data_IF_487543306238
#
_entry.id   IF_487543306238
#
_cell.length_a   1.000
_cell.length_b   1.000
_cell.length_c   1.000
_cell.angle_alpha   90.00
_cell.angle_beta   90.00
_cell.angle_gamma   90.00
#
_symmetry.space_group_name_H-M   'P 1'
#
loop_
_entity.id
_entity.type
_entity.pdbx_description
1 polymer ?
#
# COMPACT_ATOMS: atom_id res chain seq x y z
N UNK A 1 49.87 6.83 35.53
CA UNK A 1 49.55 6.20 34.33
C UNK A 1 48.03 6.56 34.43
N UNK A 2 47.46 7.85 34.30
CA UNK A 2 45.89 8.08 34.50
C UNK A 2 45.27 8.05 33.13
N UNK A 3 44.06 7.07 33.26
CA UNK A 3 43.24 6.77 32.15
C UNK A 3 42.21 8.01 32.50
N UNK A 4 42.21 8.88 31.50
CA UNK A 4 41.05 9.85 30.70
C UNK A 4 39.99 8.97 30.00
N UNK A 5 38.67 9.34 30.98
CA UNK A 5 37.39 9.17 30.53
C UNK A 5 37.09 10.16 29.80
N UNK A 6 36.77 10.38 28.84
CA UNK A 6 35.80 10.92 27.79
C UNK A 6 34.68 10.69 27.82
N UNK A 7 34.01 11.54 28.00
CA UNK A 7 32.10 11.90 28.20
C UNK A 7 31.52 12.50 26.98
N UNK A 8 30.85 12.03 26.27
CA UNK A 8 30.37 12.11 24.90
C UNK A 8 29.30 12.58 25.63
N UNK A 9 29.23 13.88 25.62
CA UNK A 9 27.52 14.48 25.80
C UNK A 9 26.88 14.36 24.17
N UNK A 10 25.34 13.90 24.37
CA UNK A 10 24.17 13.73 23.58
C UNK A 10 23.77 14.58 23.60
N UNK A 11 24.18 15.68 22.72
CA UNK A 11 23.29 17.07 22.54
C UNK A 11 21.87 16.57 21.77
N UNK A 12 20.39 16.38 21.91
CA UNK A 12 19.29 16.03 22.06
C UNK A 12 18.80 17.38 20.66
N UNK A 13 18.74 17.19 19.70
CA UNK A 13 18.49 18.54 19.27
C UNK A 13 16.86 18.25 18.45
N UNK A 14 15.58 19.08 19.59
CA UNK A 14 14.19 18.38 18.77
C UNK A 14 14.26 19.41 17.82
N UNK A 15 13.97 18.28 16.80
CA UNK A 15 13.60 18.52 15.27
C UNK A 15 11.89 18.80 15.74
N UNK A 16 11.36 20.06 15.94
CA UNK A 16 10.03 20.74 15.35
C UNK A 16 9.66 20.04 13.79
N UNK A 17 9.13 19.12 13.80
CA UNK A 17 8.18 19.43 12.20
C UNK A 17 7.26 20.21 11.99
N UNK A 18 7.72 21.19 11.51
CA UNK A 18 7.05 22.05 11.12
C UNK A 18 6.16 21.38 9.72
N UNK A 19 4.61 21.31 9.94
CA UNK A 19 3.84 21.05 8.79
C UNK A 19 3.89 21.98 7.64
N UNK A 20 4.55 21.88 6.55
CA UNK A 20 4.44 22.85 5.38
C UNK A 20 3.16 21.90 4.83
N UNK A 21 2.09 23.83 5.08
CA UNK A 21 0.97 23.03 4.64
C UNK A 21 1.22 23.07 2.50
N UNK A 22 1.36 22.16 2.30
CA UNK A 22 1.46 22.26 0.36
C UNK A 22 -0.01 22.67 0.34
N UNK A 23 0.51 24.19 -0.59
CA UNK A 23 -1.25 24.41 -1.31
C UNK A 23 -1.36 23.39 -2.47
N UNK A 24 -2.78 22.87 -2.62
CA UNK A 24 -3.39 22.20 -3.30
C UNK A 24 -2.82 22.78 -4.72
N UNK A 25 -2.03 22.20 -5.27
CA UNK A 25 -2.02 22.42 -6.59
C UNK A 25 -3.17 22.22 -7.29
N UNK A 26 -4.29 22.90 -7.80
CA UNK A 26 -5.20 22.96 -9.01
C UNK A 26 -4.73 21.63 -10.18
N UNK A 27 -4.82 20.52 -9.23
CA UNK A 27 -5.24 19.54 -10.76
C UNK A 27 -6.09 19.86 -11.41
N UNK A 28 -6.18 20.35 -12.60
CA UNK A 28 -6.81 19.78 -13.85
C UNK A 28 -8.01 18.88 -13.69
N UNK A 29 -8.75 18.82 -12.99
CA UNK A 29 -9.64 17.32 -13.06
C UNK A 29 -9.33 16.52 -14.21
N UNK A 30 -8.79 15.09 -13.98
CA UNK A 30 -9.46 14.34 -14.86
C UNK A 30 -10.39 13.73 -14.33
N UNK A 31 -11.14 14.41 -14.93
CA UNK A 31 -12.78 13.42 -15.28
C UNK A 31 -12.58 12.21 -15.89
N UNK A 32 -11.73 11.45 -15.10
CA UNK A 32 -12.52 9.77 -14.98
C UNK A 32 -13.84 9.57 -15.36
N UNK A 33 -14.38 9.46 -16.93
CA UNK A 33 -15.77 8.71 -16.91
C UNK A 33 -16.54 7.84 -16.04
N UNK A 34 -16.49 7.73 -15.30
CA UNK A 34 -17.14 7.16 -13.85
C UNK A 34 -18.53 7.61 -13.41
N UNK A 35 -19.65 8.44 -14.45
CA UNK A 35 -20.61 8.77 -14.15
C UNK A 35 -21.46 7.62 -14.72
N UNK A 36 -21.35 6.38 -14.80
CA UNK A 36 -22.35 5.73 -15.09
C UNK A 36 -23.15 5.32 -13.46
N UNK A 37 -24.33 6.42 -13.28
CA UNK A 37 -25.36 6.42 -12.36
C UNK A 37 -26.17 4.79 -12.36
N UNK A 38 -25.43 4.42 -11.32
CA UNK A 38 -26.37 2.92 -10.83
C UNK A 38 -26.44 3.72 -9.32
N UNK A 39 -27.65 4.16 -9.34
CA UNK A 39 -28.03 4.57 -7.96
C UNK A 39 -29.01 3.32 -6.96
N UNK A 40 -27.69 2.54 -6.62
CA UNK A 40 -28.16 1.75 -5.11
C UNK A 40 -27.72 2.68 -4.04
N UNK A 41 -28.78 3.55 -3.44
CA UNK A 41 -28.89 4.06 -2.06
C UNK A 41 -28.47 3.08 -0.96
N UNK A 42 -27.53 2.43 -0.98
CA UNK A 42 -27.32 1.59 0.09
C UNK A 42 -25.64 2.96 0.88
N UNK A 43 -26.55 3.83 2.01
CA UNK A 43 -25.91 4.64 2.14
C UNK A 43 -25.00 3.94 3.19
N UNK A 44 -23.39 3.77 3.46
CA UNK A 44 -22.55 2.99 4.19
C UNK A 44 -23.19 3.47 5.59
N UNK A 45 -23.31 2.13 6.03
CA UNK A 45 -23.63 2.05 7.75
C UNK A 45 -22.88 2.23 8.69
N UNK A 46 -21.25 2.96 8.47
CA UNK A 46 -20.38 3.44 8.71
C UNK A 46 -20.22 4.95 8.71
N UNK A 47 -20.47 5.48 9.99
CA UNK A 47 -20.39 7.43 9.98
C UNK A 47 -19.09 8.07 9.79
N UNK A 48 -18.02 7.09 9.86
CA UNK A 48 -16.65 7.99 9.72
C UNK A 48 -16.45 7.86 8.24
N UNK A 49 -16.37 9.72 8.18
CA UNK A 49 -15.73 10.36 6.58
C UNK A 49 -14.21 10.24 6.99
N UNK A 50 -13.57 10.55 8.22
CA UNK A 50 -11.81 10.07 8.29
C UNK A 50 -12.32 9.39 9.40
N UNK A 51 -10.89 7.92 9.26
CA UNK A 51 -10.53 7.87 10.36
C UNK A 51 -9.27 6.93 10.34
N UNK A 52 -8.34 7.06 10.90
CA UNK A 52 -6.71 6.85 11.41
C UNK A 52 -5.93 6.23 12.14
N UNK A 53 -5.31 5.33 11.97
CA UNK A 53 -4.15 4.92 13.24
C UNK A 53 -3.00 4.91 12.58
N UNK A 54 -1.81 6.16 13.15
CA UNK A 54 -0.54 5.89 12.96
C UNK A 54 0.39 5.96 14.64
N UNK A 55 1.23 4.79 13.69
CA UNK A 55 2.38 4.33 14.93
C UNK A 55 3.40 5.69 15.41
N UNK A 56 4.02 5.72 16.07
CA UNK A 56 5.09 6.80 17.00
C UNK A 56 5.83 5.84 16.81
N UNK A 57 6.93 6.68 16.95
CA UNK A 57 8.34 5.77 16.79
C UNK A 57 8.70 5.62 18.09
N UNK A 58 7.92 6.04 19.49
CA UNK A 58 7.93 5.59 20.39
C UNK A 58 6.85 4.31 21.63
N UNK A 59 6.01 4.25 20.35
CA UNK A 59 5.57 2.38 20.80
C UNK A 59 4.23 3.58 21.01
N UNK A 60 4.17 5.29 20.97
CA UNK A 60 2.50 5.38 21.05
C UNK A 60 1.94 5.22 19.71
N UNK A 61 0.13 5.29 19.95
CA UNK A 61 -0.67 5.77 18.24
C UNK A 61 -1.02 6.46 18.44
N UNK A 62 -1.53 7.90 17.33
CA UNK A 62 -2.34 8.64 17.02
C UNK A 62 -3.76 8.17 16.63
N UNK A 63 -4.65 8.72 17.40
CA UNK A 63 -6.00 8.03 16.42
C UNK A 63 -6.86 9.12 16.14
N UNK A 64 -7.26 9.57 14.68
CA UNK A 64 -8.07 10.51 14.52
C UNK A 64 -9.30 10.17 13.57
N UNK A 65 -10.42 10.84 13.54
CA UNK A 65 -11.30 10.40 13.77
C UNK A 65 -12.43 11.82 13.20
N UNK A 66 -13.49 11.89 12.26
CA UNK A 66 -14.26 12.59 11.80
C UNK A 66 -15.99 11.49 11.70
N UNK A 67 -16.82 11.68 12.24
CA UNK A 67 -18.08 11.09 11.78
C UNK A 67 -18.93 11.92 11.37
N UNK A 68 -19.43 11.24 10.86
CA UNK A 68 -21.18 12.42 10.43
C UNK A 68 -21.86 11.66 11.44
N UNK A 69 -23.04 12.64 11.81
CA UNK A 69 -24.40 12.18 12.15
C UNK A 69 -24.26 11.35 13.51
N UNK A 70 -23.19 11.57 14.61
CA UNK A 70 -22.92 10.96 15.53
C UNK A 70 -22.48 12.20 16.60
N UNK A 71 -22.74 12.09 17.72
CA UNK A 71 -22.14 12.98 18.97
C UNK A 71 -20.85 12.60 19.36
N UNK A 72 -20.86 11.43 19.88
CA UNK A 72 -19.91 10.88 21.10
C UNK A 72 -19.00 9.27 19.79
N UNK A 73 -17.92 9.07 19.96
CA UNK A 73 -16.90 8.25 19.41
C UNK A 73 -16.16 7.68 20.71
N UNK A 74 -16.18 6.38 20.75
CA UNK A 74 -15.04 5.74 21.37
C UNK A 74 -14.06 4.96 21.11
N UNK A 75 -12.95 5.06 21.29
CA UNK A 75 -11.89 4.15 20.42
C UNK A 75 -11.49 3.23 21.71
N UNK A 76 -11.49 2.37 20.74
CA UNK A 76 -10.82 0.74 21.48
C UNK A 76 -10.16 -0.14 21.10
N UNK A 77 -8.74 0.15 22.33
CA UNK A 77 -7.72 -1.56 21.99
C UNK A 77 -7.80 -2.41 23.00
N UNK A 78 -7.66 -3.65 22.31
CA UNK A 78 -7.63 -4.70 22.91
C UNK A 78 -8.88 -5.07 24.25
N UNK A 79 -9.72 -4.61 23.49
CA UNK A 79 -11.08 -4.49 24.43
C UNK A 79 -11.56 -3.26 25.30
N UNK A 80 -10.99 -2.54 25.74
CA UNK A 80 -10.36 -1.43 26.52
C UNK A 80 -10.78 -0.41 26.09
N UNK A 81 -11.22 1.21 26.24
CA UNK A 81 -11.56 1.94 26.11
C UNK A 81 -10.14 3.14 26.50
N UNK A 82 -9.47 3.45 25.06
CA UNK A 82 -8.66 4.15 25.34
C UNK A 82 -8.06 5.46 24.53
N UNK A 83 -9.50 6.27 24.15
CA UNK A 83 -10.29 7.26 23.92
C UNK A 83 -11.67 7.61 23.42
N UNK A 84 -11.76 8.82 23.81
CA UNK A 84 -13.59 9.42 24.13
C UNK A 84 -13.08 10.90 23.30
N UNK A 85 -14.49 10.84 22.20
CA UNK A 85 -14.46 12.47 22.10
C UNK A 85 -15.50 12.22 21.56
N UNK A 86 -15.84 13.70 20.58
CA UNK A 86 -17.03 14.27 19.71
C UNK A 86 -16.72 13.18 18.15
N UNK A 87 -17.66 14.20 17.59
CA UNK A 87 -17.68 13.99 16.00
C UNK A 87 -16.26 13.94 15.40
N UNK A 88 -15.89 14.88 16.05
CA UNK A 88 -13.76 14.65 15.47
C UNK A 88 -13.35 14.62 16.73
N UNK A 89 -12.11 14.24 16.27
CA UNK A 89 -11.50 13.91 17.41
C UNK A 89 -9.98 13.48 17.17
N UNK A 90 -8.90 13.36 17.85
CA UNK A 90 -7.57 13.11 17.91
C UNK A 90 -7.27 12.66 19.24
N UNK A 91 -6.83 11.40 19.43
CA UNK A 91 -5.86 11.32 20.65
C UNK A 91 -4.51 10.47 20.32
N UNK A 92 -3.96 11.01 21.51
CA UNK A 92 -2.29 9.85 21.43
C UNK A 92 -2.80 8.93 22.54
N UNK A 93 -2.10 7.61 22.03
CA UNK A 93 -2.58 6.67 22.65
C UNK A 93 -1.21 5.51 23.65
N UNK A 94 -0.80 5.62 24.40
CA UNK A 94 0.41 5.21 24.96
C UNK A 94 0.61 4.24 25.98
N UNK A 95 1.41 3.03 26.35
CA UNK A 95 1.15 1.85 27.24
C UNK A 95 0.42 1.07 26.64
N UNK A 96 0.20 0.67 25.63
CA UNK A 96 -0.83 -0.52 25.06
C UNK A 96 0.47 -1.71 25.09
N UNK A 97 0.10 -3.07 25.45
CA UNK A 97 0.89 -4.15 25.34
C UNK A 97 1.56 -4.19 23.98
N UNK A 98 2.73 -4.72 24.10
CA UNK A 98 3.60 -5.54 22.82
C UNK A 98 2.94 -6.05 21.84
N UNK A 99 2.58 -6.09 20.19
CA UNK A 99 1.80 -6.72 20.16
C UNK A 99 2.46 -6.64 18.12
N UNK A 100 1.86 -7.66 17.35
CA UNK A 100 2.61 -7.85 15.60
C UNK A 100 1.75 -6.68 15.42
N UNK A 101 0.46 -6.11 15.84
CA UNK A 101 -0.58 -5.18 15.22
C UNK A 101 -0.70 -4.71 16.35
N UNK A 102 -1.16 -3.16 16.84
CA UNK A 102 -2.11 -2.96 17.46
C UNK A 102 -3.44 -2.58 16.73
N UNK A 103 -4.64 -3.08 17.05
CA UNK A 103 -5.81 -2.96 16.15
C UNK A 103 -6.59 -1.77 17.64
N UNK A 104 -7.41 -0.86 16.56
CA UNK A 104 -8.58 0.20 17.22
C UNK A 104 -9.97 -0.18 16.87
N UNK A 105 -10.65 -0.48 17.37
CA UNK A 105 -12.10 -0.05 17.12
C UNK A 105 -12.60 1.16 17.44
N UNK A 106 -13.10 2.00 16.47
CA UNK A 106 -13.84 3.23 16.41
C UNK A 106 -15.33 2.88 16.51
N UNK A 107 -15.77 2.99 17.98
CA UNK A 107 -17.09 3.07 18.16
C UNK A 107 -17.72 4.07 18.15
N UNK A 108 -19.32 4.09 17.20
CA UNK A 108 -19.84 5.79 16.84
C UNK A 108 -20.90 5.29 17.97
N UNK A 109 -21.72 6.31 18.65
CA UNK A 109 -23.38 6.55 19.35
C UNK A 109 -23.91 6.01 18.45
N UNK A 110 -23.90 6.05 17.04
CA UNK A 110 -25.03 5.34 15.81
C UNK A 110 -23.97 5.13 14.72
N UNK A 111 -24.66 4.17 14.16
CA UNK A 111 -23.95 3.44 13.30
C UNK A 111 -23.01 2.48 12.93
N UNK A 112 -22.38 1.95 12.56
CA UNK A 112 -21.47 0.45 12.85
C UNK A 112 -20.31 1.30 12.54
N UNK A 113 -19.87 0.46 13.71
CA UNK A 113 -18.02 0.52 14.13
C UNK A 113 -16.81 0.34 13.15
N UNK A 114 -15.68 1.12 13.04
CA UNK A 114 -14.73 0.70 12.15
C UNK A 114 -13.83 -0.04 12.90
N UNK A 115 -12.79 -0.95 12.42
CA UNK A 115 -11.85 -1.47 12.86
C UNK A 115 -10.71 -0.89 12.11
N UNK A 116 -9.14 -0.37 12.66
CA UNK A 116 -8.16 0.28 11.99
C UNK A 116 -7.02 -0.41 12.83
N UNK A 117 -5.75 0.05 12.02
CA UNK A 117 -4.60 -0.55 12.69
C UNK A 117 -3.36 0.70 11.72
N UNK A 118 -2.57 0.74 12.31
CA UNK A 118 -1.27 1.59 11.45
C UNK A 118 -1.57 1.02 10.06
N UNK A 119 -1.63 0.92 9.31
CA UNK A 119 -0.71 0.41 7.42
C UNK A 119 0.41 -0.29 7.59
N UNK A 120 1.75 0.66 7.84
CA UNK A 120 2.37 -0.33 7.79
C UNK A 120 2.59 -1.27 9.40
N UNK A 121 3.25 -2.08 8.83
CA UNK A 121 3.65 -3.37 9.90
C UNK A 121 4.96 -3.67 9.24
N UNK A 122 5.73 -3.39 10.60
CA UNK A 122 6.95 -3.32 10.74
C UNK A 122 8.15 -4.50 10.91
N UNK A 123 8.33 -5.31 9.83
CA UNK A 123 9.45 -6.41 9.64
C UNK A 123 10.69 -5.64 9.30
N UNK A 124 11.73 -6.81 10.21
CA UNK A 124 13.38 -6.77 10.17
C UNK A 124 13.61 -6.76 8.68
N UNK A 125 13.64 -7.15 7.83
CA UNK A 125 13.84 -7.32 6.76
C UNK A 125 13.12 -6.84 5.44
N UNK A 126 12.15 -6.03 5.77
CA UNK A 126 11.29 -5.68 4.35
C UNK A 126 10.85 -4.51 4.64
N UNK A 127 10.94 -3.25 4.33
CA UNK A 127 11.00 -1.89 4.59
C UNK A 127 9.52 -1.26 3.86
N UNK A 128 9.29 -1.76 2.92
CA UNK A 128 7.75 -1.30 2.41
C UNK A 128 6.33 -2.32 2.47
N UNK A 129 6.53 -3.41 3.82
CA UNK A 129 5.51 -4.10 3.92
C UNK A 129 4.38 -3.11 4.83
N UNK A 130 3.21 -3.28 4.26
CA UNK A 130 1.87 -2.95 4.34
C UNK A 130 0.47 -3.35 4.30
N UNK A 131 -0.16 -2.96 4.93
CA UNK A 131 -1.49 -3.32 4.65
C UNK A 131 -2.60 -2.73 3.29
N UNK A 132 -2.85 -3.04 2.55
CA UNK A 132 -3.96 -2.39 1.14
C UNK A 132 -4.93 -1.86 1.99
N UNK A 133 -5.75 -2.01 3.04
CA UNK A 133 -6.98 -1.65 3.35
C UNK A 133 -6.64 -0.45 4.12
N UNK A 134 -7.87 -0.37 4.93
CA UNK A 134 -7.99 1.14 6.03
C UNK A 134 -8.75 2.34 5.07
N UNK A 135 -8.52 2.05 3.97
CA UNK A 135 -9.10 3.56 2.60
C UNK A 135 -10.72 3.63 2.65
N UNK A 136 -11.29 4.38 2.78
CA UNK A 136 -12.37 5.12 2.44
C UNK A 136 -12.65 4.89 1.16
N UNK A 137 -14.14 4.49 0.39
CA UNK A 137 -14.35 4.47 -0.94
C UNK A 137 -15.26 5.86 -1.25
N UNK A 138 -15.27 5.86 -2.06
CA UNK A 138 -16.45 7.22 -2.99
C UNK A 138 -17.64 7.10 -2.15
N UNK A 139 -18.18 5.36 -1.92
CA UNK A 139 -19.86 5.12 -1.57
C UNK A 139 -19.80 5.26 -0.54
N UNK A 140 -18.53 5.76 0.72
CA UNK A 140 -18.41 5.68 2.13
C UNK A 140 -18.05 4.45 2.73
N UNK A 141 -18.29 3.66 2.26
CA UNK A 141 -17.42 1.94 2.81
C UNK A 141 -15.87 2.14 2.70
N UNK A 142 -15.64 0.95 3.70
CA UNK A 142 -13.98 1.07 3.98
C UNK A 142 -13.55 -0.55 3.57
N UNK A 143 -12.46 0.07 3.12
CA UNK A 143 -11.41 -1.22 2.37
C UNK A 143 -11.37 -2.05 3.74
N UNK A 144 -11.37 -3.49 4.15
CA UNK A 144 -11.31 -4.23 5.35
C UNK A 144 -8.93 -4.37 5.79
N UNK A 145 -9.05 -4.28 6.69
CA UNK A 145 -7.60 -4.28 7.26
C UNK A 145 -6.97 -5.81 7.52
N UNK A 146 -6.40 -6.18 6.71
CA UNK A 146 -5.51 -7.71 7.66
C UNK A 146 -6.21 -8.68 6.43
N UNK A 147 -6.55 -8.34 5.00
CA UNK A 147 -7.31 -9.48 4.53
C UNK A 147 -5.79 -8.80 2.99
N UNK A 148 -5.22 -7.92 2.53
CA UNK A 148 -4.26 -7.88 1.80
C UNK A 148 -3.04 -7.17 1.96
N UNK A 149 -1.78 -8.01 1.82
CA UNK A 149 -0.87 -7.27 2.13
C UNK A 149 0.35 -6.95 0.61
N UNK A 150 0.95 -5.59 0.92
CA UNK A 150 1.84 -5.32 -0.36
C UNK A 150 3.01 -5.07 0.46
N UNK A 151 4.23 -6.00 -0.39
CA UNK A 151 6.11 -5.08 0.29
C UNK A 151 7.07 -5.33 -0.49
N UNK A 152 7.86 -5.34 -0.29
CA UNK A 152 9.09 -5.18 -1.21
C UNK A 152 9.64 -7.13 -0.67
N UNK A 153 10.56 -7.16 -1.61
CA UNK A 153 11.08 -8.87 -1.50
C UNK A 153 10.99 -9.03 -0.48
N UNK A 154 11.12 -10.43 -0.22
CA UNK A 154 11.07 -11.23 1.49
C UNK A 154 12.13 -11.78 1.09
N UNK A 155 13.61 -11.84 0.79
CA UNK A 155 14.40 -12.27 1.10
C UNK A 155 15.65 -12.23 2.13
N UNK A 156 15.49 -11.15 2.74
CA UNK A 156 15.57 -10.66 4.09
C UNK A 156 15.54 -10.79 5.39
N UNK A 157 14.01 -11.45 5.17
CA UNK A 157 12.93 -11.51 6.12
C UNK A 157 14.08 -12.58 7.10
N UNK A 158 13.79 -12.19 8.73
CA UNK A 158 14.24 -12.96 9.50
C UNK A 158 13.37 -14.00 9.99
N UNK A 159 13.95 -14.70 10.95
CA UNK A 159 12.74 -15.57 11.28
C UNK A 159 11.70 -14.90 12.20
N UNK A 160 11.64 -13.94 13.26
CA UNK A 160 10.74 -13.24 13.69
C UNK A 160 9.89 -12.42 12.77
N UNK A 161 10.17 -11.75 11.66
CA UNK A 161 9.31 -11.94 10.65
C UNK A 161 8.71 -12.33 9.85
N UNK A 162 8.97 -13.42 9.65
CA UNK A 162 8.17 -14.94 9.30
C UNK A 162 7.12 -15.37 10.50
N UNK A 163 7.63 -15.07 11.47
CA UNK A 163 7.11 -15.62 12.38
C UNK A 163 5.95 -14.87 12.70
N UNK A 164 5.83 -13.25 12.41
CA UNK A 164 5.02 -12.55 12.70
C UNK A 164 3.61 -12.80 10.83
N UNK A 165 4.69 -12.66 9.94
CA UNK A 165 3.35 -13.33 9.00
C UNK A 165 2.70 -14.43 9.36
N UNK A 166 3.20 -15.56 9.62
CA UNK A 166 2.11 -16.70 10.04
C UNK A 166 0.93 -16.16 11.07
N UNK A 167 1.49 -15.02 12.35
CA UNK A 167 0.46 -14.67 13.11
C UNK A 167 -0.44 -13.88 12.64
N UNK A 168 -0.05 -13.10 11.15
CA UNK A 168 -1.01 -12.38 10.19
C UNK A 168 -1.68 -13.57 9.62
N UNK A 169 -1.47 -14.54 9.69
CA UNK A 169 -1.95 -15.82 9.00
C UNK A 169 -2.24 -15.36 7.05
N UNK A 170 -0.85 -14.93 7.14
CA UNK A 170 -0.51 -14.72 5.49
C UNK A 170 -0.75 -16.14 4.98
N UNK A 171 -1.59 -16.39 4.42
CA UNK A 171 -1.90 -18.01 3.49
C UNK A 171 -1.23 -17.73 1.97
N UNK A 172 -1.31 -16.95 1.16
CA UNK A 172 -0.69 -16.50 -0.28
C UNK A 172 0.04 -15.28 -0.28
N UNK A 173 1.41 -16.10 -0.93
CA UNK A 173 2.54 -14.96 -1.48
C UNK A 173 2.52 -14.81 -2.65
N UNK A 174 2.61 -13.93 -3.62
CA UNK A 174 2.44 -13.72 -4.81
C UNK A 174 4.11 -13.10 -5.50
N UNK A 175 4.72 -13.54 -6.32
CA UNK A 175 6.46 -13.10 -6.25
C UNK A 175 5.86 -12.28 -7.96
N UNK A 176 6.30 -11.03 -8.02
CA UNK A 176 5.72 -10.65 -9.28
C UNK A 176 7.18 -9.86 -10.22
N UNK A 177 8.04 -10.72 -9.35
CA UNK A 177 9.92 -10.46 -10.01
C UNK A 177 9.77 -11.56 -11.15
N UNK A 178 10.98 -11.27 -12.15
CA UNK A 178 11.23 -11.69 -12.65
C UNK A 178 12.19 -12.95 -12.75
N UNK A 179 12.25 -14.23 -13.50
CA UNK A 179 13.02 -14.90 -12.77
C UNK A 179 14.83 -15.02 -12.57
N UNK A 180 15.50 -13.94 -13.11
CA UNK A 180 16.61 -13.70 -12.23
C UNK A 180 16.99 -12.79 -11.54
N UNK A 181 15.85 -12.48 -11.20
CA UNK A 181 15.45 -11.68 -9.52
C UNK A 181 15.00 -12.86 -8.59
N UNK A 182 14.13 -13.77 -9.02
CA UNK A 182 13.99 -14.92 -8.04
C UNK A 182 15.16 -15.53 -7.96
N UNK A 183 15.90 -15.90 -9.20
CA UNK A 183 16.97 -16.75 -8.57
C UNK A 183 18.50 -16.27 -7.71
N UNK A 184 18.40 -14.79 -8.11
CA UNK A 184 19.21 -14.18 -7.35
C UNK A 184 18.75 -14.20 -6.15
N UNK A 185 18.18 -13.48 -5.22
CA UNK A 185 17.72 -12.78 -4.25
C UNK A 185 16.25 -13.98 -3.96
N UNK A 186 16.20 -15.42 -3.73
CA UNK A 186 14.94 -16.28 -3.72
C UNK A 186 14.24 -15.71 -2.15
N UNK A 187 12.90 -15.67 -2.29
CA UNK A 187 12.07 -15.57 -0.88
C UNK A 187 12.40 -16.12 0.31
N UNK A 188 12.25 -15.82 1.53
CA UNK A 188 11.62 -16.67 2.78
C UNK A 188 10.47 -16.87 2.54
N UNK A 189 9.51 -17.68 2.67
CA UNK A 189 8.25 -17.71 2.92
C UNK A 189 7.60 -18.49 3.79
N UNK A 190 6.20 -17.67 5.10
CA UNK A 190 6.29 -18.22 6.09
C UNK A 190 5.82 -19.90 5.58
N UNK A 191 6.09 -20.34 6.61
CA UNK A 191 5.58 -22.06 6.72
C UNK A 191 3.91 -22.00 6.71
N UNK A 192 3.32 -22.74 5.82
CA UNK A 192 2.50 -23.08 5.79
C UNK A 192 1.48 -22.01 4.53
N UNK A 193 2.33 -20.91 4.27
CA UNK A 193 1.54 -20.06 3.27
C UNK A 193 2.06 -20.72 1.82
N UNK A 194 1.40 -20.65 0.72
CA UNK A 194 1.69 -21.02 -0.75
C UNK A 194 2.32 -20.12 -1.72
N UNK A 195 3.80 -20.33 -1.89
CA UNK A 195 4.31 -19.35 -2.95
C UNK A 195 3.42 -19.35 -4.31
N UNK A 196 3.71 -18.62 -4.83
CA UNK A 196 3.09 -18.09 -6.25
C UNK A 196 4.03 -17.25 -6.91
N UNK A 197 4.35 -17.95 -8.12
CA UNK A 197 4.91 -17.01 -9.06
C UNK A 197 4.05 -16.44 -9.88
N UNK A 198 3.74 -14.84 -10.19
CA UNK A 198 3.27 -14.22 -11.06
C UNK A 198 3.93 -13.40 -11.64
N UNK A 199 5.18 -13.50 -12.31
CA UNK A 199 6.09 -12.90 -13.04
C UNK A 199 5.61 -11.97 -14.14
N UNK A 200 5.21 -10.77 -13.96
CA UNK A 200 4.68 -9.17 -14.42
C UNK A 200 5.27 -9.08 -15.79
N UNK A 201 6.72 -9.66 -16.17
CA UNK A 201 7.31 -9.25 -17.36
C UNK A 201 7.83 -10.85 -17.96
N UNK A 202 7.21 -11.93 -17.64
CA UNK A 202 7.57 -13.21 -18.03
C UNK A 202 6.58 -13.02 -19.71
N UNK A 203 7.84 -13.31 -20.25
CA UNK A 203 7.81 -13.49 -22.01
C UNK A 203 8.24 -12.02 -22.68
N UNK A 204 8.60 -11.17 -21.94
CA UNK A 204 9.34 -9.96 -22.55
C UNK A 204 10.35 -9.80 -21.83
N UNK A 205 11.52 -9.72 -22.67
CA UNK A 205 12.82 -9.41 -22.93
C UNK A 205 13.23 -8.39 -21.14
N UNK A 206 14.05 -8.76 -20.17
CA UNK A 206 14.65 -7.79 -19.40
C UNK A 206 15.23 -6.65 -20.14
N UNK A 207 14.94 -5.29 -19.07
CA UNK A 207 15.55 -4.17 -19.28
C UNK A 207 16.38 -3.86 -20.33
N UNK A 208 16.68 -4.34 -21.46
CA UNK A 208 17.64 -4.56 -22.29
C UNK A 208 19.06 -3.53 -22.52
N UNK A 209 19.09 -2.19 -21.72
CA UNK A 209 19.69 -1.15 -21.39
C UNK A 209 19.68 0.00 -20.59
N UNK A 210 20.58 -0.01 -19.86
CA UNK A 210 20.83 0.80 -18.72
C UNK A 210 20.26 1.82 -19.03
N UNK A 211 19.26 2.63 -18.43
CA UNK A 211 19.03 4.27 -18.75
C UNK A 211 20.47 5.18 -18.39
N UNK A 212 21.21 6.02 -19.24
CA UNK A 212 22.23 6.90 -19.51
C UNK A 212 22.18 8.31 -18.58
N UNK A 213 20.72 8.63 -18.93
CA UNK A 213 20.55 10.21 -18.84
C UNK A 213 19.47 9.82 -17.70
N UNK A 214 19.04 11.33 -16.36
CA UNK A 214 17.88 10.84 -15.41
C UNK A 214 16.74 10.93 -16.66
N UNK A 215 16.28 11.19 -17.51
CA UNK A 215 15.11 11.53 -18.67
C UNK A 215 15.27 10.19 -19.22
N UNK A 216 16.39 9.37 -20.13
CA UNK A 216 16.33 8.00 -20.24
C UNK A 216 15.35 6.84 -18.90
N UNK A 217 16.02 7.53 -17.97
CA UNK A 217 15.74 6.56 -17.12
C UNK A 217 13.71 6.66 -16.38
N UNK A 218 13.45 8.17 -16.34
CA UNK A 218 12.05 8.25 -16.54
C UNK A 218 11.25 7.84 -17.45
N UNK A 219 11.56 7.89 -18.76
CA UNK A 219 11.21 6.71 -19.87
C UNK A 219 10.72 5.48 -19.79
N UNK A 220 12.01 4.91 -19.49
CA UNK A 220 12.18 3.89 -19.19
C UNK A 220 10.84 3.06 -17.99
N UNK A 221 11.12 3.67 -17.19
CA UNK A 221 9.89 3.53 -15.81
C UNK A 221 8.66 3.53 -16.92
N UNK A 222 8.45 5.08 -17.38
CA UNK A 222 6.98 4.85 -17.82
C UNK A 222 6.46 4.20 -19.03
N UNK A 223 7.80 3.54 -19.50
CA UNK A 223 7.63 2.34 -21.09
C UNK A 223 7.28 1.13 -19.69
N UNK A 224 7.69 1.03 -19.07
CA UNK A 224 7.86 -0.31 -18.18
C UNK A 224 6.12 -0.46 -17.56
N UNK A 225 6.45 1.04 -16.99
CA UNK A 225 4.30 0.84 -16.30
C UNK A 225 3.39 0.62 -17.20
N UNK A 226 3.44 1.01 -18.58
CA UNK A 226 2.73 0.45 -19.71
C UNK A 226 3.17 -1.24 -19.81
N UNK A 227 4.15 -1.41 -20.20
CA UNK A 227 4.04 -3.32 -20.64
C UNK A 227 3.79 -3.87 -19.47
N UNK A 228 3.48 -3.45 -18.35
CA UNK A 228 3.10 -4.05 -16.90
C UNK A 228 1.63 -4.61 -17.10
N UNK A 229 0.72 -2.93 -17.84
CA UNK A 229 -0.39 -2.80 -18.23
C UNK A 229 -1.12 -3.97 -19.01
N UNK A 230 -0.38 -3.66 -20.25
CA UNK A 230 -0.80 -4.11 -21.52
C UNK A 230 -0.20 -5.59 -21.69
N UNK A 231 1.01 -5.70 -21.38
CA UNK A 231 1.55 -6.77 -21.53
C UNK A 231 1.03 -8.43 -20.99
N UNK A 232 0.98 -9.55 -21.50
CA UNK A 232 0.40 -10.95 -21.56
C UNK A 232 1.26 -11.49 -20.26
N UNK A 233 2.39 -11.22 -20.24
CA UNK A 233 2.87 -11.45 -18.62
C UNK A 233 1.95 -10.45 -17.63
N UNK A 234 2.09 -9.17 -17.31
CA UNK A 234 1.17 -8.59 -16.69
C UNK A 234 -0.44 -9.05 -16.15
N UNK A 235 -1.14 -8.80 -17.67
CA UNK A 235 -2.43 -9.33 -17.42
C UNK A 235 -2.29 -10.77 -16.76
N UNK A 236 -1.68 -11.86 -17.08
CA UNK A 236 -1.17 -13.01 -16.30
C UNK A 236 -1.46 -12.94 -14.76
N UNK A 237 -0.48 -12.39 -14.45
CA UNK A 237 0.25 -11.86 -13.03
C UNK A 237 -0.96 -11.19 -12.58
N UNK A 238 -1.48 -10.28 -13.17
CA UNK A 238 -2.22 -9.57 -11.79
C UNK A 238 -3.72 -10.38 -11.93
N UNK A 239 -3.88 -11.49 -12.77
CA UNK A 239 -5.10 -11.88 -12.93
C UNK A 239 -5.07 -13.30 -11.93
N UNK A 240 -4.21 -13.91 -11.76
CA UNK A 240 -3.60 -14.49 -10.77
C UNK A 240 -3.37 -14.46 -9.18
N UNK A 241 -3.20 -13.00 -8.98
CA UNK A 241 -3.25 -11.96 -7.82
C UNK A 241 -4.87 -11.55 -7.23
N UNK A 242 -5.46 -11.34 -8.28
CA UNK A 242 -6.91 -11.00 -8.20
C UNK A 242 -8.09 -12.26 -7.77
N UNK A 243 -7.51 -13.29 -8.34
CA UNK A 243 -8.31 -14.65 -8.03
C UNK A 243 -7.56 -15.02 -6.54
N UNK A 244 -6.27 -14.51 -6.30
CA UNK A 244 -6.18 -15.00 -5.13
C UNK A 244 -6.61 -14.44 -3.87
N UNK A 245 -7.00 -13.03 -3.96
CA UNK A 245 -7.71 -11.93 -3.45
C UNK A 245 -9.37 -12.65 -3.25
N UNK A 246 -9.78 -13.42 -4.03
CA UNK A 246 -11.25 -13.43 -4.14
C UNK A 246 -11.87 -14.94 -3.86
N UNK A 247 -10.19 -15.72 -3.77
CA UNK A 247 -10.84 -16.98 -3.13
C UNK A 247 -10.68 -16.95 -1.52
N UNK A 248 -11.37 -17.06 -0.63
CA UNK A 248 -11.65 -17.57 0.73
C UNK A 248 -10.25 -18.40 0.91
N UNK A 249 -9.76 -19.03 0.86
CA UNK A 249 -9.02 -20.29 0.84
C UNK A 249 -7.72 -19.95 0.94
N UNK A 250 -7.49 -19.02 -0.21
CA UNK A 250 -5.96 -18.41 -0.57
C UNK A 250 -6.16 -16.66 -0.13
N UNK A 251 -7.12 -16.26 0.40
CA UNK A 251 -6.88 -14.47 1.60
C UNK A 251 -6.87 -15.14 2.87
N UNK A 252 -5.31 -14.78 3.86
CA UNK A 252 -4.82 -13.52 3.00
C UNK A 252 -3.73 -13.65 2.69
N UNK A 253 -3.75 -12.75 1.53
CA UNK A 253 -2.79 -12.14 0.42
C UNK A 253 -1.65 -11.55 0.79
N UNK A 254 -0.61 -11.59 0.46
CA UNK A 254 0.70 -10.73 0.26
C UNK A 254 0.92 -10.77 -1.29
N UNK A 255 1.10 -9.49 -1.85
CA UNK A 255 1.64 -9.66 -3.08
C UNK A 255 3.56 -8.82 -2.93
N UNK A 256 3.98 -9.09 -3.69
CA UNK A 256 5.42 -7.80 -3.87
C UNK A 256 6.04 -8.46 -4.97
N UNK A 257 7.25 -7.35 -5.22
CA UNK A 257 8.10 -7.27 -6.57
C UNK A 257 9.42 -7.44 -5.83
N UNK A 258 10.53 -6.67 -5.65
CA UNK A 258 11.81 -6.23 -5.74
C UNK A 258 11.72 -5.13 -4.45
N UNK A 259 11.49 -3.82 -4.93
CA UNK A 259 11.45 -2.83 -4.16
C UNK A 259 9.71 -2.27 -3.65
N UNK A 260 9.02 -3.05 -4.56
CA UNK A 260 7.23 -2.84 -3.68
C UNK A 260 6.59 -1.79 -4.27
N UNK A 261 7.27 -1.43 -5.34
CA UNK A 261 6.60 0.54 -5.41
C UNK A 261 6.20 0.13 -7.14
N UNK A 262 6.28 -0.68 -7.48
CA UNK A 262 5.81 -0.41 -9.50
C UNK A 262 5.00 -1.97 -9.65
N UNK A 263 5.90 -2.94 -9.86
CA UNK A 263 4.46 -4.44 -10.34
C UNK A 263 3.81 -4.11 -8.93
N UNK A 264 3.77 -4.03 -7.57
CA UNK A 264 3.55 -4.21 -6.34
C UNK A 264 2.68 -3.11 -6.63
N UNK A 265 2.99 -1.57 -6.79
CA UNK A 265 2.32 -0.61 -6.94
C UNK A 265 0.90 -0.62 -8.01
N UNK A 266 0.91 -0.98 -9.12
CA UNK A 266 0.42 -1.37 -9.68
C UNK A 266 -1.25 -2.16 -9.22
N UNK A 267 -0.46 -3.83 -9.11
CA UNK A 267 -1.47 -4.43 -8.08
C UNK A 267 -2.65 -3.80 -7.20
N UNK A 268 -1.45 -3.04 -6.33
CA UNK A 268 -2.42 -2.21 -5.01
C UNK A 268 -3.53 -1.47 -5.97
N UNK A 269 -3.02 0.04 -6.78
CA UNK A 269 -3.64 0.87 -7.62
C UNK A 269 -4.95 0.19 -8.20
N UNK A 270 -4.67 -1.17 -9.10
CA UNK A 270 -5.74 -1.68 -9.87
C UNK A 270 -6.82 -1.93 -8.71
N UNK A 271 -6.42 -2.77 -7.43
CA UNK A 271 -7.31 -3.51 -6.31
C UNK A 271 -7.77 -2.12 -5.79
N UNK A 272 -7.18 -0.93 -5.46
CA UNK A 272 -8.07 0.00 -4.62
C UNK A 272 -8.85 0.61 -5.27
N UNK A 273 -8.52 1.02 -7.38
CA UNK A 273 -9.58 1.45 -7.68
C UNK A 273 -10.64 0.59 -8.06
N UNK A 274 -10.95 -0.52 -8.64
CA UNK A 274 -11.68 -1.79 -8.45
C UNK A 274 -12.68 -1.86 -7.47
N UNK A 275 -12.01 -1.33 -5.91
CA UNK A 275 -13.23 -0.80 -4.71
C UNK A 275 -13.71 0.21 -4.59
N UNK A 276 -13.16 0.86 -5.46
CA UNK A 276 -13.98 2.53 -5.56
C UNK A 276 -13.39 3.56 -4.70
N UNK A 277 -12.15 3.39 -4.11
CA UNK A 277 -11.11 4.46 -3.27
C UNK A 277 -10.90 5.57 -4.37
N UNK A 278 -11.28 6.60 -4.01
CA UNK A 278 -10.61 7.89 -4.75
C UNK A 278 -9.10 8.02 -5.79
N UNK A 279 -9.39 8.68 -6.55
CA UNK A 279 -8.03 8.40 -6.98
C UNK A 279 -6.88 8.64 -6.47
N UNK A 280 -7.27 10.12 -6.09
CA UNK A 280 -5.89 10.74 -4.89
C UNK A 280 -5.67 9.93 -4.08
N UNK A 281 -6.88 9.17 -3.23
CA UNK A 281 -6.32 8.63 -2.42
C UNK A 281 -5.02 7.01 -2.70
N UNK A 282 -5.31 6.75 -4.19
CA UNK A 282 -5.44 5.46 -4.75
C UNK A 282 -3.46 5.98 -4.87
N UNK A 283 -3.51 7.24 -5.34
CA UNK A 283 -2.27 7.87 -5.76
C UNK A 283 -1.14 8.28 -4.60
N UNK A 284 -1.61 8.46 -3.47
CA UNK A 284 -1.59 8.97 -2.01
C UNK A 284 -0.70 7.64 -1.44
N UNK A 285 -1.31 6.28 -1.24
CA UNK A 285 -0.59 5.37 -1.28
C UNK A 285 0.40 4.63 -1.71
N UNK A 286 0.59 4.94 -3.91
CA UNK A 286 1.34 4.62 -4.75
C UNK A 286 2.67 5.38 -3.96
N UNK A 287 2.34 6.85 -3.80
CA UNK A 287 3.34 7.74 -3.89
C UNK A 287 4.32 7.53 -1.88
N UNK A 288 3.47 7.30 -1.26
CA UNK A 288 3.75 6.50 0.36
C UNK A 288 5.36 5.57 -0.08
N UNK A 289 5.37 5.00 -1.20
CA UNK A 289 6.35 3.69 -1.03
C UNK A 289 7.97 4.98 -1.03
N UNK A 290 8.01 6.28 -1.54
CA UNK A 290 8.85 6.75 -1.29
C UNK A 290 9.25 7.30 0.30
N UNK A 291 8.36 7.51 1.14
CA UNK A 291 8.55 7.38 2.40
C UNK A 291 8.97 6.50 2.96
N UNK A 292 8.49 5.20 2.68
CA UNK A 292 8.91 3.54 3.34
C UNK A 292 10.01 3.51 3.06
N UNK A 293 10.19 3.56 2.02
CA UNK A 293 11.78 2.95 0.86
C UNK A 293 13.12 4.65 0.98
N UNK A 294 12.84 5.45 2.00
CA UNK A 294 14.00 6.47 2.02
C UNK A 294 14.90 6.45 2.41
N UNK A 295 14.80 5.66 3.70
CA UNK A 295 16.80 5.41 3.61
C UNK A 295 17.03 4.25 3.11
N UNK A 296 16.64 3.22 2.77
CA UNK A 296 17.04 2.25 1.90
C UNK A 296 17.60 3.10 0.23
N UNK A 297 16.70 3.56 -0.12
CA UNK A 297 16.94 4.19 -1.31
C UNK A 297 18.20 5.23 -1.38
N UNK A 298 17.94 6.18 -0.35
CA UNK A 298 19.21 7.11 0.17
C UNK A 298 20.52 6.52 0.48
N UNK A 299 20.66 5.36 1.26
CA UNK A 299 22.10 4.63 1.09
C UNK A 299 21.72 4.08 -0.25
N UNK A 300 21.60 3.37 -1.04
CA UNK A 300 21.47 2.86 -2.29
C UNK A 300 22.42 4.29 -2.83
N UNK A 301 21.98 5.45 -3.28
CA UNK A 301 22.38 6.49 -3.77
C UNK A 301 23.80 7.12 -3.22
N UNK A 302 23.89 6.78 -2.16
CA UNK A 302 24.99 7.52 -1.24
C UNK A 302 26.53 6.97 -1.56
N UNK A 303 26.58 5.61 -2.31
CA UNK A 303 27.78 4.62 -2.53
C UNK A 303 27.93 4.70 -3.83
N UNK A 304 26.78 6.12 -4.61
CA UNK A 304 26.44 6.13 -6.51
C UNK A 304 27.37 7.64 -6.60
N UNK A 305 28.77 7.45 -8.03
CA UNK A 305 29.05 8.76 -7.91
C UNK A 305 27.78 9.87 -8.40
N UNK A 306 27.76 11.03 -8.27
CA UNK A 306 26.55 11.92 -8.04
C UNK A 306 26.13 11.54 -9.61
N UNK A 307 27.29 11.57 -11.10
CA UNK A 307 26.08 11.42 -12.04
C UNK A 307 25.28 10.21 -12.44
N UNK A 308 25.87 9.20 -11.83
CA UNK A 308 24.79 7.53 -11.47
C UNK A 308 24.02 8.17 -10.91
N UNK A 309 23.83 8.54 -9.39
CA UNK A 309 22.94 8.65 -8.14
C UNK A 309 21.52 9.94 -9.17
N UNK A 310 21.98 10.68 -10.20
CA UNK A 310 21.12 11.03 -10.72
C UNK A 310 20.15 10.39 -11.64
N UNK A 311 20.58 9.68 -12.01
CA UNK A 311 19.79 8.53 -13.33
C UNK A 311 19.07 7.58 -12.40
N UNK A 312 19.98 6.89 -11.17
CA UNK A 312 19.30 5.92 -10.78
C UNK A 312 18.11 6.54 -9.62
N UNK A 313 17.99 7.82 -9.36
CA UNK A 313 17.06 8.08 -8.41
C UNK A 313 15.76 8.31 -8.84
N UNK A 314 15.50 8.50 -10.54
CA UNK A 314 14.18 8.48 -10.59
C UNK A 314 13.91 6.70 -11.17
N UNK A 315 14.82 6.02 -10.93
CA UNK A 315 14.28 4.43 -10.95
C UNK A 315 13.82 3.65 -9.22
N UNK A 316 14.76 4.68 -8.23
CA UNK A 316 14.28 4.29 -6.87
C UNK A 316 13.42 5.17 -6.47
N UNK A 317 12.69 6.04 -6.70
CA UNK A 317 11.69 6.66 -6.71
C UNK A 317 10.35 6.30 -7.27
N UNK A 318 8.94 6.57 -6.94
CA UNK A 318 7.69 6.61 -7.62
C UNK A 318 7.72 8.00 -7.84
N UNK A 319 6.86 8.05 -8.95
CA UNK A 319 6.58 9.55 -9.14
C UNK A 319 4.84 9.28 -9.90
N UNK A 320 4.06 10.60 -9.76
CA UNK A 320 2.76 10.25 -10.15
C UNK A 320 2.72 9.98 -11.64
N UNK A 321 3.67 10.70 -12.71
CA UNK A 321 3.88 9.93 -13.94
C UNK A 321 3.84 9.03 -14.50
N UNK A 322 4.43 7.91 -13.88
CA UNK A 322 4.58 6.32 -13.63
C UNK A 322 2.99 5.90 -13.60
N UNK A 323 2.40 6.28 -12.81
CA UNK A 323 1.24 5.38 -11.92
C UNK A 323 0.12 6.18 -13.00
N UNK A 324 0.09 7.09 -13.65
CA UNK A 324 -0.40 7.62 -14.47
C UNK A 324 -0.72 7.20 -16.32
N UNK A 325 1.19 6.97 -16.45
CA UNK A 325 1.03 6.01 -17.61
C UNK A 325 0.50 4.97 -17.93
N UNK A 326 0.65 3.75 -16.53
CA UNK A 326 -0.35 2.79 -16.38
C UNK A 326 -2.20 2.91 -16.65
N UNK A 327 -2.89 3.84 -16.35
CA UNK A 327 -3.95 4.60 -16.46
C UNK A 327 -4.46 4.78 -18.32
N UNK A 328 -3.20 6.11 -17.85
CA UNK A 328 -3.59 6.20 -19.75
C UNK A 328 -3.47 4.61 -20.84
N UNK A 329 -2.69 3.83 -20.40
CA UNK A 329 -2.10 2.29 -20.99
C UNK A 329 -3.60 1.86 -21.05
N UNK A 330 -4.31 1.73 -20.44
CA UNK A 330 -5.79 0.97 -19.81
C UNK A 330 -6.30 1.87 -21.02
N UNK A 331 -6.77 3.31 -21.00
CA UNK A 331 -7.60 4.02 -21.80
C UNK A 331 -7.19 3.83 -22.97
N UNK A 332 -6.36 3.69 -23.23
CA UNK A 332 -5.45 3.68 -24.87
C UNK A 332 -6.15 2.02 -25.48
N UNK A 333 -5.99 0.69 -24.32
CA UNK A 333 -5.89 -0.56 -24.82
C UNK A 333 -7.67 -0.81 -24.89
N UNK A 334 -7.67 -0.08 -23.93
CA UNK A 334 -9.36 -1.05 -23.44
C UNK A 334 -10.80 -0.15 -23.18
N UNK A 335 -10.10 1.06 -23.31
CA UNK A 335 -11.15 2.51 -23.15
C UNK A 335 -11.31 2.98 -21.72
N UNK A 336 -11.58 1.78 -20.88
CA UNK A 336 -12.11 1.83 -19.28
C UNK A 336 -11.55 1.30 -18.76
N UNK A 337 -11.49 1.70 -17.43
CA UNK A 337 -10.90 0.79 -16.01
C UNK A 337 -11.99 -0.55 -16.11
N UNK A 338 -13.43 -0.33 -16.38
CA UNK A 338 -14.14 -1.35 -15.93
C UNK A 338 -13.77 -2.26 -17.24
N UNK A 339 -13.27 -2.18 -18.71
CA UNK A 339 -13.42 -3.13 -19.81
C UNK A 339 -11.61 -3.69 -19.21
N UNK A 340 -11.14 -3.15 -18.80
CA UNK A 340 -9.65 -3.30 -18.22
C UNK A 340 -9.32 -4.64 -17.48
N UNK A 341 -10.54 -4.33 -16.61
CA UNK A 341 -11.01 -5.87 -15.66
C UNK A 341 -11.46 -6.54 -16.01
N UNK A 342 -12.46 -6.39 -16.98
CA UNK A 342 -13.47 -7.74 -17.41
C UNK A 342 -12.17 -8.05 -18.57
N UNK A 343 -12.09 -7.46 -19.62
CA UNK A 343 -11.71 -7.81 -20.91
C UNK A 343 -9.49 -8.14 -20.81
N UNK A 344 -8.84 -7.29 -19.52
CA UNK A 344 -7.85 -7.62 -19.61
C UNK A 344 -7.22 -8.54 -18.16
N UNK A 345 -7.92 -8.44 -16.98
CA UNK A 345 -7.90 -9.72 -15.80
C UNK A 345 -8.85 -10.12 -15.35
N UNK A 346 -10.18 -10.62 -16.36
CA UNK A 346 -10.67 -11.49 -16.23
C UNK A 346 -12.05 -11.44 -15.60
N UNK A 347 -12.02 -9.89 -14.94
CA UNK A 347 -12.74 -9.96 -13.91
C UNK A 347 -14.14 -9.28 -13.86
N UNK A 348 -15.29 -10.01 -14.13
CA UNK A 348 -16.61 -9.85 -14.79
C UNK A 348 -17.15 -8.61 -14.09
N UNK A 349 -18.16 -8.37 -14.38
CA UNK A 349 -19.46 -7.42 -12.95
C UNK A 349 -19.77 -8.19 -11.69
N UNK A 350 -20.23 -9.28 -12.02
CA UNK A 350 -20.32 -10.50 -11.10
C UNK A 350 -19.19 -10.71 -9.99
N UNK A 351 -18.18 -10.70 -10.58
CA UNK A 351 -16.72 -11.31 -9.79
C UNK A 351 -15.88 -9.71 -8.87
N UNK A 352 -16.43 -8.54 -9.98
CA UNK A 352 -16.57 -7.24 -9.03
C UNK A 352 -17.38 -7.16 -8.08
N UNK A 353 -18.85 -7.33 -7.84
CA UNK A 353 -19.69 -7.55 -6.97
C UNK A 353 -19.24 -8.32 -5.94
N UNK A 354 -18.72 -9.42 -6.08
CA UNK A 354 -18.24 -10.26 -5.17
C UNK A 354 -17.42 -9.86 -4.45
N UNK A 355 -15.93 -9.29 -4.99
CA UNK A 355 -14.67 -8.62 -3.92
C UNK A 355 -15.53 -7.56 -3.43
N UNK A 356 -15.84 -6.96 -4.21
CA UNK A 356 -16.64 -5.55 -3.09
C UNK A 356 -17.03 -5.92 -2.15
N UNK A 357 -18.01 -6.95 -1.72
CA UNK A 357 -18.65 -7.82 -0.51
C UNK A 357 -17.57 -8.15 0.27
N UNK A 358 -16.87 -9.09 -0.24
CA UNK A 358 -15.83 -9.41 0.46
C UNK A 358 -14.52 -8.42 0.98
N UNK A 359 -14.11 -7.57 0.81
CA UNK A 359 -13.29 -6.98 0.98
C UNK A 359 -13.98 -5.04 1.49
N UNK A 360 -15.12 -5.13 1.19
CA UNK A 360 -15.67 -3.44 1.96
C UNK A 360 -16.38 -3.90 3.23
N UNK A 361 -16.93 -3.08 4.31
CA UNK A 361 -17.49 -2.35 5.22
C UNK A 361 -17.96 -1.90 4.81
N UNK A 362 -19.42 -1.61 5.76
CA UNK A 362 -20.51 -0.35 5.59
C UNK A 362 -20.89 -0.45 4.86
#
# INVERSE_FOLDING_TARGET
MKKALLAATVVASALTASLVAVPAASASGWDLPWSGHHHNNSQSSIPFTEASVTAGADGSYTVKWSAAGTRRVQIKANGKVVAKGGAKGEAVVTGLPAADRQWFDFDPERGEGLRLADRQVKLEGAVNFRDAGGYRTTTGQWVKMGEVYRSDALNKLTANDLAKLQRLRVKTVFDLRMQDERTKDADKVPAGATYVVADVFAGSGSFQTMPKTPDEAVKAMVDAEKAMVSGEGGKKAYTQVFDGIRNDDARTVLFHCTAGKDRTGWANAALLTALGVPSETVMADYLASNDYRKAANDAILSHLPAPQAAVYKPMLDVRPEYLNSGYDEVKAKYGSFDRYLKDGLGIDARELKQLKRDLLVG
#
